data_IF_353705835411
#
_entry.id   IF_353705835411
#
_cell.length_a   1.000
_cell.length_b   1.000
_cell.length_c   1.000
_cell.angle_alpha   90.00
_cell.angle_beta   90.00
_cell.angle_gamma   90.00
#
_symmetry.space_group_name_H-M   'P 1'
#
loop_
_entity.id
_entity.type
_entity.pdbx_description
1 polymer ?
#
# COMPACT_ATOMS: atom_id res chain seq x y z
N UNK A 1 -0.32 -1.47 1.84
CA UNK A 1 -0.03 -1.70 3.11
C UNK A 1 0.94 -2.43 3.02
N UNK A 2 1.66 -1.95 4.19
CA UNK A 2 2.92 -2.06 4.66
C UNK A 2 3.23 -3.52 4.60
N UNK A 3 2.31 -4.52 4.66
CA UNK A 3 2.17 -6.15 5.08
C UNK A 3 2.08 -6.85 3.54
N UNK A 4 1.33 -5.89 2.70
CA UNK A 4 0.89 -6.46 1.68
C UNK A 4 -0.38 -7.36 1.72
N UNK A 5 -1.37 -7.50 2.33
CA UNK A 5 -2.29 -7.93 3.73
C UNK A 5 -2.91 -6.75 4.03
N UNK A 6 -4.31 -6.98 3.90
CA UNK A 6 -5.53 -6.09 4.62
C UNK A 6 -5.93 -6.50 6.44
N UNK A 7 -5.26 -8.25 6.26
CA UNK A 7 -5.82 -8.53 7.44
C UNK A 7 -4.39 -8.92 7.95
N UNK A 8 -3.12 -8.64 8.44
CA UNK A 8 -2.12 -8.57 8.63
C UNK A 8 -2.54 -8.63 10.25
N UNK A 9 -1.68 -9.18 11.12
CA UNK A 9 -2.50 -9.07 12.32
C UNK A 9 -0.76 -8.05 12.81
N UNK A 10 -1.21 -7.98 14.24
CA UNK A 10 -0.22 -6.72 14.98
C UNK A 10 1.28 -7.55 15.26
N UNK A 11 1.27 -8.35 15.50
CA UNK A 11 2.86 -9.53 15.25
C UNK A 11 3.23 -9.52 13.93
N UNK A 12 3.24 -9.60 12.80
CA UNK A 12 3.17 -9.94 11.62
C UNK A 12 3.58 -7.93 11.18
N UNK A 13 2.90 -7.53 11.31
CA UNK A 13 3.53 -5.99 11.25
C UNK A 13 4.78 -5.67 12.03
N UNK A 14 4.64 -6.36 13.66
CA UNK A 14 5.75 -6.51 13.94
C UNK A 14 7.29 -6.76 13.42
N UNK A 15 6.97 -8.31 12.93
CA UNK A 15 8.37 -9.17 12.41
C UNK A 15 8.28 -8.62 11.46
N UNK A 16 7.46 -8.01 10.51
CA UNK A 16 8.56 -7.16 9.13
C UNK A 16 8.89 -5.87 9.34
N UNK A 17 8.46 -4.89 10.75
CA UNK A 17 9.34 -4.16 10.58
C UNK A 17 10.66 -4.59 11.22
N UNK A 18 10.66 -5.52 12.09
CA UNK A 18 12.12 -6.16 12.51
C UNK A 18 13.00 -6.66 11.39
N UNK A 19 12.38 -7.21 10.05
CA UNK A 19 13.43 -7.26 8.97
C UNK A 19 13.87 -6.02 8.30
N UNK A 20 12.95 -5.37 8.35
CA UNK A 20 13.50 -4.06 7.32
C UNK A 20 14.07 -2.97 8.17
N UNK A 21 13.95 -3.01 9.45
CA UNK A 21 15.14 -2.10 10.26
C UNK A 21 16.01 -3.29 10.88
N UNK A 22 16.42 -4.15 11.25
CA UNK A 22 17.25 -5.12 11.14
C UNK A 22 17.20 -5.14 13.06
N UNK A 23 16.12 -4.76 13.86
CA UNK A 23 16.34 -5.22 15.21
C UNK A 23 15.69 -6.54 15.85
N UNK A 24 16.39 -6.54 17.16
CA UNK A 24 15.38 -8.16 17.42
C UNK A 24 14.89 -7.56 18.95
N UNK A 25 14.58 -6.81 19.21
CA UNK A 25 13.84 -5.97 20.45
C UNK A 25 12.63 -5.82 19.97
N UNK A 26 11.82 -7.21 20.91
CA UNK A 26 10.68 -6.68 21.42
C UNK A 26 9.78 -6.04 22.20
N UNK A 27 9.74 -4.60 21.49
CA UNK A 27 9.01 -3.43 22.48
C UNK A 27 7.54 -4.22 23.24
N UNK A 28 7.98 -3.84 24.20
CA UNK A 28 7.10 -4.33 25.59
C UNK A 28 5.73 -3.05 25.20
N UNK A 29 6.01 -2.43 24.36
CA UNK A 29 4.68 -1.43 24.03
C UNK A 29 4.57 -1.27 22.59
N UNK A 30 3.48 -1.57 22.04
CA UNK A 30 3.22 -1.69 20.46
C UNK A 30 3.00 -0.35 20.36
N UNK A 31 3.33 0.16 20.60
CA UNK A 31 2.69 1.65 20.79
C UNK A 31 3.72 2.78 20.03
N UNK A 32 5.26 2.10 20.16
CA UNK A 32 6.11 2.90 19.36
C UNK A 32 6.17 2.29 17.87
N UNK A 33 5.79 0.69 17.56
CA UNK A 33 5.50 0.10 16.73
C UNK A 33 4.84 0.64 15.32
N UNK A 34 3.50 1.45 15.84
CA UNK A 34 2.33 2.20 15.36
C UNK A 34 3.41 3.24 14.90
N UNK A 35 4.39 4.27 15.52
CA UNK A 35 5.13 5.25 15.14
C UNK A 35 5.77 5.20 13.96
N UNK A 36 6.48 3.82 14.24
CA UNK A 36 7.28 3.52 13.37
C UNK A 36 6.80 2.72 12.00
N UNK A 37 5.57 2.62 12.08
CA UNK A 37 5.01 1.71 10.83
C UNK A 37 4.68 2.93 10.45
N UNK A 38 4.05 4.26 10.52
CA UNK A 38 3.29 5.87 10.06
C UNK A 38 5.17 6.03 9.28
N UNK A 39 5.72 6.20 10.07
CA UNK A 39 7.27 6.66 9.51
C UNK A 39 7.20 6.10 8.26
N UNK A 40 7.44 4.17 8.08
CA UNK A 40 8.19 3.82 7.15
C UNK A 40 6.73 3.63 6.01
N UNK A 41 5.59 3.61 6.22
CA UNK A 41 4.77 4.09 5.24
C UNK A 41 4.63 5.35 4.65
N UNK A 42 4.68 6.20 5.37
CA UNK A 42 5.62 7.86 4.86
C UNK A 42 6.52 7.35 4.04
N UNK A 43 7.68 6.73 4.34
CA UNK A 43 8.91 6.32 3.06
C UNK A 43 8.68 5.73 2.47
N UNK A 44 8.20 4.91 2.23
CA UNK A 44 7.53 4.00 1.12
C UNK A 44 6.43 4.61 -0.05
N UNK A 45 5.64 5.70 0.71
CA UNK A 45 4.89 6.38 -0.16
C UNK A 45 6.30 7.67 -1.37
N UNK A 46 6.99 8.28 -0.41
CA UNK A 46 7.95 9.05 -0.82
C UNK A 46 8.92 8.04 -1.72
N UNK A 47 9.47 7.36 -1.46
CA UNK A 47 10.31 6.94 -2.40
C UNK A 47 10.12 5.69 -3.51
N UNK A 48 8.21 5.40 -3.85
CA UNK A 48 8.08 4.56 -4.58
C UNK A 48 7.69 5.88 -5.94
N UNK A 49 8.84 5.36 -7.06
CA UNK A 49 8.63 5.37 -8.07
C UNK A 49 7.47 5.93 -8.98
N UNK A 50 6.40 4.94 -8.57
CA UNK A 50 5.07 5.20 -8.21
C UNK A 50 4.17 6.52 -8.06
N UNK A 51 4.63 6.52 -7.24
CA UNK A 51 3.94 8.26 -6.29
C UNK A 51 4.42 9.18 -7.55
N UNK A 52 5.37 9.21 -8.51
CA UNK A 52 5.74 10.14 -9.03
C UNK A 52 4.53 10.21 -10.64
N UNK A 53 4.56 8.93 -10.91
CA UNK A 53 3.33 9.02 -12.16
C UNK A 53 1.62 8.78 -11.69
N UNK A 54 1.90 10.21 -11.57
CA UNK A 54 0.13 10.00 -12.02
C UNK A 54 -0.86 9.61 -10.97
N UNK A 55 -1.45 10.78 -10.47
CA UNK A 55 -3.06 10.47 -9.65
C UNK A 55 -3.71 10.53 -11.11
N UNK A 56 -3.84 10.00 -12.12
CA UNK A 56 -4.75 9.67 -12.67
C UNK A 56 -6.13 8.41 -12.53
N UNK A 57 -5.73 8.27 -11.26
CA UNK A 57 -6.99 7.22 -10.86
C UNK A 57 -8.06 7.61 -10.93
N UNK A 58 -8.51 7.54 -11.65
CA UNK A 58 -10.56 7.35 -12.44
C UNK A 58 -10.94 7.29 -13.09
N UNK A 59 -12.04 6.00 -12.61
CA UNK A 59 -12.72 4.81 -13.33
C UNK A 59 -13.20 5.86 -15.10
N UNK A 60 -12.95 7.11 -15.24
CA UNK A 60 -13.18 7.80 -16.22
C UNK A 60 -11.63 7.55 -17.46
N UNK A 61 -10.59 7.57 -16.62
CA UNK A 61 -9.29 7.55 -17.18
C UNK A 61 -9.01 5.90 -17.56
N UNK A 62 -9.31 5.28 -16.33
CA UNK A 62 -9.07 3.87 -16.98
C UNK A 62 -10.15 3.26 -18.00
N UNK A 63 -11.31 3.70 -18.38
CA UNK A 63 -12.56 3.32 -19.36
C UNK A 63 -11.56 4.25 -20.95
N UNK A 64 -11.36 5.64 -20.39
CA UNK A 64 -10.72 6.13 -22.02
C UNK A 64 -9.14 5.39 -22.32
N UNK A 65 -8.46 4.84 -21.77
CA UNK A 65 -6.92 3.91 -22.26
C UNK A 65 -7.81 2.16 -22.67
N UNK A 66 -8.87 1.80 -22.42
CA UNK A 66 -9.40 0.75 -22.48
C UNK A 66 -10.48 0.35 -22.93
N UNK A 67 -10.91 1.29 -24.34
CA UNK A 67 -12.62 1.88 -25.02
C UNK A 67 -12.59 0.13 -25.37
N UNK A 68 -12.03 -0.86 -25.67
CA UNK A 68 -11.93 -2.55 -25.88
C UNK A 68 -13.27 -3.01 -24.59
N UNK A 69 -12.78 -2.43 -23.63
CA UNK A 69 -13.33 -3.47 -21.97
C UNK A 69 -14.98 -2.70 -22.59
N UNK A 70 -15.34 -1.66 -23.02
CA UNK A 70 -16.52 -1.25 -22.43
C UNK A 70 -17.59 -2.00 -23.99
N UNK A 71 -18.62 -2.98 -22.88
CA UNK A 71 -19.37 -3.57 -23.48
C UNK A 71 -20.25 -2.85 -23.98
N UNK A 72 -20.82 -2.25 -25.60
CA UNK A 72 -21.74 -2.17 -25.87
C UNK A 72 -23.10 -3.20 -26.17
N UNK A 73 -23.82 -2.71 -25.32
CA UNK A 73 -25.07 -3.51 -25.20
C UNK A 73 -26.03 -3.67 -26.26
N UNK A 74 -25.23 -4.40 -27.64
CA UNK A 74 -26.48 -4.69 -28.75
C UNK A 74 -27.94 -4.51 -28.75
N UNK A 75 -28.40 -3.12 -28.87
CA UNK A 75 -29.94 -3.07 -29.43
C UNK A 75 -30.30 -4.14 -30.11
N UNK A 76 -31.28 -4.88 -30.43
CA UNK A 76 -31.60 -5.46 -31.35
C UNK A 76 -31.44 -7.11 -31.23
#
# INVERSE_FOLDING_TARGET
SITGNGNACKEQVMKMMQRLLHFEEDPKFLDATDALAVAVCHHFQQSSPVASSAKMSGWKSFIADNPDRVLKRKAG
#
